data_IF_073086770638
#
_entry.id   IF_073086770638
#
_cell.length_a   1.000
_cell.length_b   1.000
_cell.length_c   1.000
_cell.angle_alpha   90.00
_cell.angle_beta   90.00
_cell.angle_gamma   90.00
#
_symmetry.space_group_name_H-M   'P 1'
#
loop_
_entity.id
_entity.type
_entity.pdbx_description
1 polymer ?
#
# COMPACT_ATOMS: atom_id res chain seq x y z
N UNK A 1 -34.00 -26.37 3.36
CA UNK A 1 -33.76 -24.75 3.50
C UNK A 1 -33.65 -24.27 4.53
N UNK A 2 -31.89 -23.91 4.29
CA UNK A 2 -31.09 -23.06 5.54
C UNK A 2 -31.71 -21.68 5.73
N UNK A 3 -32.41 -21.31 6.58
CA UNK A 3 -32.68 -19.98 6.63
C UNK A 3 -31.97 -19.38 6.84
N UNK A 4 -31.24 -18.21 6.26
CA UNK A 4 -30.26 -17.03 6.82
C UNK A 4 -31.12 -16.50 7.92
N UNK A 5 -30.35 -16.40 9.05
CA UNK A 5 -30.47 -15.66 10.43
C UNK A 5 -30.48 -13.70 9.69
N UNK A 6 -31.45 -12.88 10.02
CA UNK A 6 -31.55 -11.48 9.97
C UNK A 6 -30.63 -11.29 10.47
N UNK A 7 -29.67 -10.34 9.87
CA UNK A 7 -28.63 -9.31 9.84
C UNK A 7 -29.50 -7.89 10.56
N UNK A 8 -29.63 -7.67 11.78
CA UNK A 8 -29.62 -6.69 12.64
C UNK A 8 -28.87 -4.82 12.25
N UNK A 9 -29.36 -4.12 11.65
CA UNK A 9 -28.56 -2.97 10.74
C UNK A 9 -27.63 -2.07 12.03
N UNK A 10 -26.72 -1.90 12.02
CA UNK A 10 -25.84 -1.47 12.83
C UNK A 10 -25.99 0.21 12.30
N UNK A 11 -25.88 1.27 13.07
CA UNK A 11 -26.25 2.31 12.57
C UNK A 11 -24.98 3.25 11.75
N UNK A 12 -23.57 2.65 12.03
CA UNK A 12 -22.34 3.09 11.19
C UNK A 12 -22.21 1.90 9.90
N UNK A 13 -22.55 2.00 8.71
CA UNK A 13 -22.46 1.04 7.60
C UNK A 13 -20.92 0.45 7.47
N UNK A 14 -20.07 0.93 8.42
CA UNK A 14 -19.16 0.25 8.72
C UNK A 14 -19.11 -1.20 9.67
N UNK A 15 -19.84 -1.02 10.68
CA UNK A 15 -19.92 -2.17 11.80
C UNK A 15 -20.93 -3.22 10.82
N UNK A 16 -21.14 -3.15 9.91
CA UNK A 16 -22.00 -4.21 9.51
C UNK A 16 -20.94 -5.08 8.41
N UNK A 17 -20.08 -4.33 7.66
CA UNK A 17 -18.80 -4.78 7.70
C UNK A 17 -18.05 -5.46 8.30
N UNK A 18 -17.86 -4.92 9.48
CA UNK A 18 -16.73 -5.60 10.64
C UNK A 18 -17.53 -6.52 11.06
N UNK A 19 -18.89 -6.90 11.46
CA UNK A 19 -19.42 -7.77 12.25
C UNK A 19 -19.36 -9.11 10.94
N UNK A 20 -19.75 -8.93 9.44
CA UNK A 20 -19.62 -9.67 8.34
C UNK A 20 -18.56 -10.46 8.35
N UNK A 21 -17.29 -9.90 8.12
CA UNK A 21 -16.24 -10.14 8.29
C UNK A 21 -15.57 -10.80 9.45
N UNK A 22 -15.70 -10.31 10.42
CA UNK A 22 -15.53 -11.31 11.46
C UNK A 22 -16.44 -12.70 11.73
N UNK A 23 -17.63 -13.15 10.92
CA UNK A 23 -18.60 -13.76 11.10
C UNK A 23 -18.02 -15.25 10.23
N UNK A 24 -17.27 -14.41 9.03
CA UNK A 24 -16.87 -15.07 7.57
C UNK A 24 -15.33 -15.26 7.47
N UNK A 25 -14.74 -15.24 8.22
CA UNK A 25 -12.95 -15.18 8.41
C UNK A 25 -12.31 -16.72 8.05
N UNK A 26 -13.54 -17.76 8.83
CA UNK A 26 -12.93 -19.33 8.18
C UNK A 26 -13.46 -19.50 6.62
N UNK A 27 -14.46 -18.87 5.96
CA UNK A 27 -14.96 -19.04 4.48
C UNK A 27 -13.89 -18.55 3.35
N UNK A 28 -13.30 -17.30 4.28
CA UNK A 28 -12.40 -16.29 3.23
C UNK A 28 -11.58 -17.51 3.13
N UNK A 29 -10.83 -18.04 4.01
CA UNK A 29 -9.38 -19.27 4.50
C UNK A 29 -9.91 -20.22 3.69
N UNK A 30 -11.14 -20.83 3.65
CA UNK A 30 -11.54 -22.07 3.11
C UNK A 30 -10.84 -21.94 1.46
N UNK A 31 -11.78 -20.76 1.09
CA UNK A 31 -12.02 -20.41 -0.25
C UNK A 31 -11.64 -19.87 -1.06
N UNK A 32 -10.04 -19.21 -0.07
CA UNK A 32 -8.85 -18.21 -0.52
C UNK A 32 -9.27 -17.20 -1.49
N UNK A 33 -10.49 -16.34 -1.23
CA UNK A 33 -10.94 -15.48 -1.43
C UNK A 33 -12.25 -15.08 -0.77
N UNK A 34 -12.23 -13.33 -0.78
CA UNK A 34 -13.35 -12.56 -0.35
C UNK A 34 -14.81 -12.83 -1.28
N UNK A 35 -15.68 -13.14 -0.78
CA UNK A 35 -17.01 -13.69 -1.36
C UNK A 35 -17.62 -12.58 -2.44
N UNK A 36 -18.21 -12.44 -3.66
CA UNK A 36 -18.90 -11.27 -3.97
C UNK A 36 -20.06 -10.55 -3.22
N UNK A 37 -20.74 -11.45 -2.40
CA UNK A 37 -21.78 -11.06 -1.20
C UNK A 37 -21.66 -10.03 -0.18
N UNK A 38 -20.10 -10.70 0.25
CA UNK A 38 -19.06 -9.71 0.92
C UNK A 38 -18.63 -8.57 0.58
N UNK A 39 -17.94 -8.48 -0.94
CA UNK A 39 -18.17 -7.11 -1.58
C UNK A 39 -19.20 -6.40 -2.07
N UNK A 40 -20.49 -6.81 -2.16
CA UNK A 40 -21.47 -6.35 -2.09
C UNK A 40 -21.48 -5.45 -1.04
N UNK A 41 -21.50 -5.94 0.33
CA UNK A 41 -21.77 -4.98 1.73
C UNK A 41 -20.11 -4.00 1.93
N UNK A 42 -19.16 -4.26 1.36
CA UNK A 42 -17.91 -3.03 1.02
C UNK A 42 -18.81 -1.99 0.38
N UNK A 43 -19.87 -2.46 -1.08
CA UNK A 43 -19.81 -1.56 -1.72
C UNK A 43 -20.71 -0.17 -0.92
N UNK A 44 -22.12 -1.08 -0.17
CA UNK A 44 -23.16 -0.71 0.52
C UNK A 44 -22.35 0.65 1.63
N UNK A 45 -21.25 -0.23 1.99
CA UNK A 45 -20.57 0.89 3.53
C UNK A 45 -19.76 1.59 2.71
N UNK A 46 -19.85 2.04 1.17
CA UNK A 46 -19.00 3.31 0.30
C UNK A 46 -17.80 3.01 0.46
N UNK A 47 -17.04 1.84 0.90
CA UNK A 47 -15.50 1.40 0.47
C UNK A 47 -15.08 1.58 -0.68
N UNK A 48 -15.66 2.17 -1.90
CA UNK A 48 -15.34 1.15 -3.22
C UNK A 48 -16.10 2.69 -3.97
N UNK A 49 -17.01 3.41 -3.76
CA UNK A 49 -17.14 4.68 -3.80
C UNK A 49 -16.24 5.84 -3.31
N UNK A 50 -15.34 5.47 -2.45
CA UNK A 50 -14.20 6.29 -1.78
C UNK A 50 -13.23 7.38 -2.80
N UNK A 51 -13.03 6.93 -4.14
CA UNK A 51 -11.97 7.71 -4.49
C UNK A 51 -12.88 7.60 -6.15
N UNK A 52 -14.45 7.45 -6.59
CA UNK A 52 -14.88 7.44 -7.54
C UNK A 52 -14.88 9.38 -7.67
N UNK A 53 -15.05 9.68 -8.69
CA UNK A 53 -14.91 11.18 -8.56
C UNK A 53 -16.48 11.24 -8.44
N UNK A 54 -16.41 13.13 -7.98
CA UNK A 54 -18.14 13.33 -7.53
C UNK A 54 -19.29 13.57 -8.66
N UNK A 55 -18.21 14.26 -9.73
CA UNK A 55 -19.22 13.97 -10.83
C UNK A 55 -19.68 12.53 -11.33
N UNK A 56 -19.30 11.55 -11.00
CA UNK A 56 -20.04 10.10 -11.44
C UNK A 56 -20.43 9.08 -10.27
N UNK A 57 -20.84 10.32 -9.31
CA UNK A 57 -21.79 9.97 -8.29
C UNK A 57 -20.88 9.48 -7.08
N UNK A 58 -19.95 9.45 -6.79
CA UNK A 58 -18.78 9.15 -5.86
C UNK A 58 -18.74 10.06 -4.41
N UNK A 59 -17.66 9.57 -3.26
CA UNK A 59 -17.73 10.42 -2.30
C UNK A 59 -16.43 10.46 -1.84
N UNK A 60 -15.37 10.76 -2.93
CA UNK A 60 -14.07 11.31 -2.64
C UNK A 60 -13.63 11.62 -1.26
N UNK A 61 -12.65 10.56 -0.27
CA UNK A 61 -12.79 10.78 0.76
C UNK A 61 -11.16 11.25 1.28
N UNK A 62 -10.64 11.95 1.93
CA UNK A 62 -9.13 12.53 2.39
C UNK A 62 -8.53 10.99 2.75
N UNK A 63 -7.30 11.14 2.34
CA UNK A 63 -6.52 9.65 2.34
C UNK A 63 -7.13 8.78 3.74
N UNK A 64 -6.51 9.88 4.68
CA UNK A 64 -6.32 9.39 6.56
C UNK A 64 -8.23 8.81 6.45
N UNK A 65 -8.96 9.46 6.34
CA UNK A 65 -10.02 8.92 6.43
C UNK A 65 -10.56 7.17 6.05
N UNK A 66 -10.19 7.49 5.16
CA UNK A 66 -10.66 6.01 3.90
C UNK A 66 -9.29 4.92 4.54
N UNK A 67 -8.15 5.62 4.62
CA UNK A 67 -6.81 4.33 5.66
C UNK A 67 -7.76 4.22 6.84
N UNK A 68 -8.15 4.96 7.68
CA UNK A 68 -8.49 4.72 8.85
C UNK A 68 -9.65 3.11 9.14
N UNK A 69 -10.50 3.60 7.88
CA UNK A 69 -11.95 2.26 7.63
C UNK A 69 -11.01 1.16 7.25
N UNK A 70 -9.65 0.69 6.73
CA UNK A 70 -8.65 -0.12 6.05
C UNK A 70 -8.38 -0.43 7.18
N UNK A 71 -7.78 0.02 8.18
CA UNK A 71 -7.19 -0.10 9.20
C UNK A 71 -8.38 -1.03 10.32
N UNK A 72 -9.29 -0.76 10.50
CA UNK A 72 -10.36 -1.57 11.05
C UNK A 72 -11.01 -2.67 10.44
N UNK A 73 -11.23 -2.49 9.40
CA UNK A 73 -11.47 -3.51 8.68
C UNK A 73 -10.35 -5.10 8.92
N UNK A 74 -8.98 -4.46 8.84
CA UNK A 74 -8.07 -5.53 8.78
C UNK A 74 -7.04 -5.82 10.32
N UNK A 75 -7.88 -5.27 11.28
CA UNK A 75 -7.90 -5.30 13.11
C UNK A 75 -8.66 -6.47 12.72
N UNK A 76 -9.67 -6.96 12.31
CA UNK A 76 -10.71 -8.23 12.01
C UNK A 76 -9.98 -8.98 11.15
N UNK A 77 -9.83 -8.91 9.89
CA UNK A 77 -9.19 -9.55 9.01
C UNK A 77 -8.25 -9.06 7.87
N UNK A 78 -7.32 -9.54 7.98
CA UNK A 78 -6.14 -8.19 7.16
C UNK A 78 -6.26 -8.93 5.37
N UNK A 79 -6.81 -10.34 5.18
CA UNK A 79 -7.61 -10.47 3.71
C UNK A 79 -8.54 -9.85 3.21
N UNK A 80 -9.70 -9.13 4.02
CA UNK A 80 -10.30 -8.82 3.46
C UNK A 80 -10.09 -7.04 3.76
N UNK A 81 -9.58 -6.34 5.10
CA UNK A 81 -8.68 -5.58 4.66
C UNK A 81 -7.99 -5.32 3.27
N UNK A 82 -7.04 -5.94 2.95
CA UNK A 82 -6.35 -5.57 1.38
C UNK A 82 -7.31 -5.11 0.92
N UNK A 83 -8.45 -6.38 0.28
CA UNK A 83 -9.61 -6.67 -0.45
C UNK A 83 -10.07 -5.20 -0.61
N UNK A 84 -10.43 -4.91 0.49
CA UNK A 84 -10.86 -3.69 0.85
C UNK A 84 -10.53 -2.40 -0.04
N UNK A 85 -9.08 -2.24 0.61
CA UNK A 85 -7.72 -1.17 0.38
C UNK A 85 -8.22 -0.68 -1.50
N UNK A 86 -8.63 -1.62 -2.16
CA UNK A 86 -8.20 -1.63 -3.39
C UNK A 86 -9.40 -0.43 -3.68
N UNK A 87 -10.34 -0.23 -3.23
CA UNK A 87 -11.55 0.77 -3.52
C UNK A 87 -10.38 2.24 -3.64
N UNK A 88 -9.49 2.86 -3.06
CA UNK A 88 -8.62 3.77 -3.51
C UNK A 88 -8.30 3.51 -4.90
N UNK A 89 -7.85 2.37 -5.27
CA UNK A 89 -7.45 1.90 -6.87
C UNK A 89 -8.30 2.93 -7.72
N UNK A 90 -9.47 3.18 -7.77
CA UNK A 90 -10.18 4.49 -8.85
C UNK A 90 -9.60 5.66 -8.78
N UNK A 91 -8.35 6.23 -8.13
CA UNK A 91 -7.82 7.00 -8.48
C UNK A 91 -7.25 7.43 -9.72
N UNK A 92 -6.70 5.62 -9.80
CA UNK A 92 -5.74 5.40 -11.03
C UNK A 92 -6.49 6.01 -12.77
N UNK A 93 -8.01 5.33 -12.37
CA UNK A 93 -9.10 5.01 -13.75
C UNK A 93 -9.54 6.79 -13.99
N UNK A 94 -9.30 7.83 -12.98
CA UNK A 94 -9.08 8.81 -13.40
C UNK A 94 -8.10 10.04 -14.09
N UNK A 95 -7.43 8.37 -14.71
CA UNK A 95 -6.36 9.52 -15.87
C UNK A 95 -6.93 8.71 -16.90
N UNK A 96 -8.28 7.85 -17.13
CA UNK A 96 -9.03 7.55 -18.37
C UNK A 96 -9.47 9.19 -19.06
N UNK A 97 -10.00 8.73 -20.31
CA UNK A 97 -11.03 10.07 -20.70
C UNK A 97 -11.87 10.28 -20.06
N UNK A 98 -12.85 11.26 -19.91
CA UNK A 98 -14.17 11.46 -19.21
C UNK A 98 -15.08 10.58 -20.02
N UNK A 99 -14.95 10.55 -20.95
CA UNK A 99 -16.27 9.44 -21.45
C UNK A 99 -15.88 7.94 -21.12
N UNK A 100 -14.90 7.38 -21.04
CA UNK A 100 -14.48 6.48 -20.40
C UNK A 100 -14.76 6.31 -19.59
N UNK A 101 -14.73 6.69 -18.69
CA UNK A 101 -15.43 7.07 -17.24
C UNK A 101 -16.49 7.39 -16.73
N UNK A 102 -17.27 7.66 -17.46
CA UNK A 102 -18.98 8.16 -18.11
C UNK A 102 -19.32 6.29 -17.85
N UNK A 103 -18.72 5.97 -19.34
CA UNK A 103 -19.12 4.47 -19.72
C UNK A 103 -18.63 3.36 -18.19
N UNK A 104 -17.74 3.80 -18.05
CA UNK A 104 -17.42 2.88 -16.55
C UNK A 104 -18.20 2.83 -15.25
N UNK A 105 -18.86 4.24 -14.90
CA UNK A 105 -19.37 4.40 -13.84
C UNK A 105 -21.21 4.54 -14.10
N UNK A 106 -21.47 4.23 -15.83
CA UNK A 106 -22.70 4.37 -15.98
C UNK A 106 -24.15 3.73 -15.17
N UNK A 107 -23.32 2.25 -14.18
CA UNK A 107 -24.46 1.64 -13.49
C UNK A 107 -24.25 1.80 -11.82
N UNK A 108 -23.28 2.76 -11.67
CA UNK A 108 -23.45 3.42 -10.25
C UNK A 108 -21.61 3.83 -9.76
N UNK A 109 -21.16 4.74 -8.66
CA UNK A 109 -20.08 4.73 -8.51
C UNK A 109 -19.43 3.62 -8.21
N UNK A 110 -19.80 2.90 -7.81
CA UNK A 110 -19.43 1.83 -6.58
C UNK A 110 -18.85 0.96 -7.19
N UNK A 111 -17.39 1.02 -8.33
CA UNK A 111 -17.01 -0.39 -9.48
C UNK A 111 -15.81 -0.91 -8.46
N UNK A 112 -15.66 -2.23 -8.86
CA UNK A 112 -14.60 -2.78 -8.18
C UNK A 112 -13.32 -3.10 -8.98
N UNK A 113 -12.55 -2.62 -9.10
CA UNK A 113 -11.06 -2.51 -9.74
C UNK A 113 -10.12 -3.13 -9.41
N UNK A 114 -9.79 -4.45 -9.30
CA UNK A 114 -8.66 -5.33 -9.38
C UNK A 114 -7.52 -5.01 -10.76
N UNK A 115 -5.90 -5.63 -10.22
CA UNK A 115 -5.19 -5.54 -11.36
C UNK A 115 -3.89 -6.20 -11.07
N UNK A 116 -3.54 -7.31 -12.08
CA UNK A 116 -2.08 -7.67 -12.00
C UNK A 116 -1.29 -6.23 -12.63
N UNK A 117 -0.59 -5.61 -12.82
CA UNK A 117 0.36 -4.80 -12.90
C UNK A 117 1.85 -5.78 -13.92
N UNK A 118 2.00 -6.85 -13.16
CA UNK A 118 3.44 -7.33 -13.63
C UNK A 118 3.70 -8.53 -13.53
N UNK A 119 4.31 -9.31 -14.69
CA UNK A 119 5.69 -8.54 -15.28
C UNK A 119 4.60 -7.73 -16.38
N UNK A 120 5.20 -6.56 -16.56
CA UNK A 120 4.69 -5.59 -17.91
C UNK A 120 4.80 -6.62 -19.01
N UNK A 121 3.85 -6.90 -19.82
CA UNK A 121 4.00 -7.58 -20.89
C UNK A 121 4.07 -6.73 -22.51
N UNK A 122 4.64 -7.07 -23.37
CA UNK A 122 4.62 -6.69 -24.32
C UNK A 122 2.88 -6.61 -25.43
N UNK A 123 2.45 -5.44 -25.88
CA UNK A 123 0.99 -5.39 -26.36
C UNK A 123 1.59 -4.60 -27.91
N UNK A 124 0.52 -5.22 -28.75
CA UNK A 124 1.01 -4.68 -30.05
C UNK A 124 -0.12 -4.07 -30.30
N UNK A 125 0.20 -2.82 -31.28
CA UNK A 125 -0.44 -1.69 -32.19
C UNK A 125 -1.19 -2.04 -32.81
N UNK A 126 -2.89 -2.28 -32.81
CA UNK A 126 -3.77 -2.46 -34.27
C UNK A 126 -4.78 -1.63 -34.03
N UNK A 127 -5.44 -1.77 -35.38
CA UNK A 127 -6.59 -1.44 -35.37
C UNK A 127 -7.83 -1.26 -34.21
N UNK A 128 -7.97 -0.13 -33.85
CA UNK A 128 -9.05 0.45 -32.64
C UNK A 128 -8.34 -0.28 -31.19
N UNK A 129 -6.75 0.07 -31.44
CA UNK A 129 -6.19 0.18 -30.21
C UNK A 129 -5.22 -1.10 -29.46
N UNK A 130 -5.25 -1.79 -28.55
CA UNK A 130 -3.99 -2.75 -28.19
C UNK A 130 -4.21 -4.41 -28.05
N UNK A 131 -3.38 -5.07 -28.79
CA UNK A 131 -3.79 -6.69 -28.68
C UNK A 131 -3.36 -7.16 -27.43
N UNK A 132 -3.82 -7.44 -26.53
CA UNK A 132 -3.24 -7.71 -25.09
C UNK A 132 -2.89 -9.29 -25.29
N UNK A 133 -2.11 -9.73 -24.83
CA UNK A 133 -2.25 -11.14 -24.22
C UNK A 133 -0.67 -11.52 -23.72
N UNK A 134 -1.10 -12.10 -22.23
CA UNK A 134 0.20 -12.52 -21.24
C UNK A 134 -0.49 -13.27 -20.23
N UNK A 135 0.05 -13.21 -19.23
CA UNK A 135 -0.44 -13.89 -17.82
C UNK A 135 0.52 -12.89 -17.26
N UNK A 136 -0.59 -12.18 -16.12
CA UNK A 136 -0.18 -10.95 -14.97
C UNK A 136 -0.44 -11.74 -13.56
N UNK A 137 0.42 -11.70 -12.97
CA UNK A 137 0.44 -12.22 -10.96
C UNK A 137 0.04 -11.47 -9.79
N UNK A 138 -0.36 -11.57 -9.09
CA UNK A 138 -1.14 -11.63 -7.79
C UNK A 138 -2.04 -9.77 -8.17
N UNK A 139 -3.25 -9.89 -8.89
CA UNK A 139 -4.55 -9.37 -8.76
C UNK A 139 -5.38 -9.41 -7.61
N UNK A 140 -4.73 -9.39 -6.41
CA UNK A 140 -5.83 -8.98 -5.27
C UNK A 140 -7.28 -8.87 -5.83
N UNK A 141 -8.09 -9.52 -5.04
CA UNK A 141 -9.54 -9.33 -4.64
C UNK A 141 -10.13 -9.57 -6.34
N UNK A 142 -9.20 -10.38 -7.59
CA UNK A 142 -10.30 -10.37 -9.02
C UNK A 142 -11.33 -10.73 -9.44
N UNK A 143 -11.74 -12.21 -8.05
CA UNK A 143 -12.68 -12.15 -8.46
C UNK A 143 -14.08 -12.22 -8.12
N UNK A 144 -13.96 -10.65 -7.38
CA UNK A 144 -14.65 -10.12 -6.84
C UNK A 144 -15.23 -8.40 -7.54
N UNK A 145 -14.23 -8.43 -8.76
CA UNK A 145 -14.09 -7.44 -10.08
C UNK A 145 -14.75 -7.35 -10.54
N UNK A 146 -15.44 -5.31 -10.73
CA UNK A 146 -15.93 -5.44 -11.95
C UNK A 146 -15.48 -4.94 -13.11
N UNK A 147 -14.46 -4.59 -12.96
CA UNK A 147 -12.99 -4.72 -14.15
C UNK A 147 -11.71 -4.55 -13.49
N UNK A 148 -10.82 -5.00 -14.59
CA UNK A 148 -9.37 -5.80 -14.20
C UNK A 148 -8.35 -4.84 -15.16
N UNK A 149 -7.14 -4.69 -14.70
CA UNK A 149 -5.88 -4.07 -15.12
C UNK A 149 -4.79 -5.49 -15.11
N UNK A 150 -4.44 -5.00 -16.36
CA UNK A 150 -3.12 -5.58 -16.59
C UNK A 150 -2.02 -4.70 -17.67
N UNK A 151 -0.95 -5.17 -16.81
CA UNK A 151 0.19 -3.84 -17.24
C UNK A 151 0.61 -4.28 -18.76
N UNK A 152 0.64 -3.19 -20.02
CA UNK A 152 1.29 -3.11 -21.36
C UNK A 152 2.37 -2.29 -21.39
N UNK A 153 2.76 -2.94 -22.00
CA UNK A 153 3.96 -1.88 -22.77
C UNK A 153 3.84 -1.78 -24.66
N UNK A 154 3.09 -0.53 -24.56
CA UNK A 154 3.20 -0.62 -26.16
C UNK A 154 4.06 0.69 -27.12
N UNK A 155 4.68 -0.74 -27.98
CA UNK A 155 5.63 -0.35 -28.65
C UNK A 155 6.80 0.33 -28.10
N UNK A 156 8.06 0.74 -29.58
CA UNK A 156 8.69 1.79 -29.08
C UNK A 156 7.98 3.35 -28.80
N UNK A 157 6.83 3.28 -29.00
CA UNK A 157 6.51 5.00 -29.50
C UNK A 157 5.71 5.60 -28.30
N UNK A 158 5.45 4.54 -27.17
CA UNK A 158 4.49 5.21 -26.22
C UNK A 158 5.71 5.52 -25.07
N UNK A 159 6.51 7.18 -24.53
CA UNK A 159 7.03 7.48 -23.65
C UNK A 159 7.51 7.12 -23.05
N UNK A 160 8.64 5.51 -23.20
CA UNK A 160 8.84 4.99 -22.53
C UNK A 160 8.02 4.41 -21.01
N UNK A 161 6.71 4.68 -20.73
CA UNK A 161 5.79 4.40 -19.77
C UNK A 161 5.02 3.42 -19.93
N UNK A 162 4.80 2.13 -19.30
CA UNK A 162 3.81 0.84 -19.35
C UNK A 162 2.63 1.72 -19.35
N UNK A 163 1.65 1.03 -20.06
CA UNK A 163 0.33 1.80 -19.76
C UNK A 163 -0.50 0.30 -18.87
N UNK A 164 -1.56 0.56 -18.31
CA UNK A 164 -2.54 -0.37 -17.66
C UNK A 164 -3.56 -0.20 -18.81
N UNK A 165 -3.96 -1.65 -19.33
CA UNK A 165 -5.52 -1.87 -19.94
C UNK A 165 -6.22 -2.26 -19.33
N UNK A 166 -7.61 -2.08 -19.63
CA UNK A 166 -8.59 -1.90 -18.50
C UNK A 166 -9.33 -2.76 -19.19
N UNK A 167 -9.82 -3.86 -18.37
CA UNK A 167 -11.00 -4.99 -19.07
C UNK A 167 -12.07 -5.14 -18.57
N UNK A 168 -13.05 -5.98 -19.60
CA UNK A 168 -14.66 -6.09 -18.76
C UNK A 168 -13.99 -7.82 -18.59
N UNK A 169 -14.32 -7.93 -17.13
CA UNK A 169 -14.30 -9.75 -16.33
C UNK A 169 -14.45 -10.62 -17.63
N UNK A 170 -15.21 -10.90 -19.13
CA UNK A 170 -15.19 -11.94 -19.82
C UNK A 170 -14.51 -11.12 -21.18
N UNK A 171 -13.42 -10.63 -20.81
CA UNK A 171 -12.10 -10.66 -21.28
C UNK A 171 -10.79 -11.12 -21.30
N UNK A 172 -11.33 -11.73 -19.14
CA UNK A 172 -10.07 -12.16 -18.63
C UNK A 172 -10.41 -13.28 -18.42
N UNK A 173 -9.10 -14.32 -18.21
CA UNK A 173 -9.39 -15.82 -16.99
C UNK A 173 -8.76 -15.23 -16.38
N UNK A 174 -9.34 -15.26 -14.97
CA UNK A 174 -8.97 -15.48 -13.80
C UNK A 174 -7.85 -17.33 -13.58
N UNK A 175 -6.64 -17.19 -13.20
CA UNK A 175 -6.50 -18.35 -13.18
C UNK A 175 -6.47 -18.64 -11.62
N UNK A 176 -6.82 -20.09 -11.33
CA UNK A 176 -7.04 -20.50 -9.98
C UNK A 176 -5.77 -21.04 -8.89
N UNK A 177 -5.24 -20.36 -9.06
CA UNK A 177 -3.25 -20.68 -8.19
C UNK A 177 -2.91 -19.81 -7.34
N UNK A 178 -3.71 -19.54 -6.35
CA UNK A 178 -3.49 -18.50 -5.25
C UNK A 178 -3.68 -19.23 -4.09
N UNK A 179 -2.18 -20.68 -3.50
CA UNK A 179 -2.22 -21.35 -3.12
C UNK A 179 -1.18 -20.79 -2.00
N UNK A 180 -1.51 -19.89 -0.63
CA UNK A 180 -0.34 -19.78 0.32
C UNK A 180 -0.64 -19.73 1.43
N UNK A 181 0.14 -19.77 2.81
CA UNK A 181 0.32 -19.86 4.03
C UNK A 181 -0.59 -18.79 4.67
N UNK A 182 -0.69 -17.24 3.82
CA UNK A 182 -0.92 -16.01 4.70
C UNK A 182 -1.69 -15.46 3.92
N UNK A 183 -2.36 -14.04 4.02
CA UNK A 183 -2.94 -13.21 3.18
C UNK A 183 -4.26 -14.12 2.28
N UNK A 184 -4.73 -15.61 2.57
CA UNK A 184 -5.21 -16.41 1.52
C UNK A 184 -6.66 -16.30 0.95
N UNK A 185 -6.96 -15.15 2.05
CA UNK A 185 -8.53 -14.77 1.37
C UNK A 185 -8.44 -13.59 0.53
N UNK A 186 -6.84 -13.06 0.17
CA UNK A 186 -7.13 -11.87 -0.64
C UNK A 186 -7.89 -12.60 -2.27
N UNK A 187 -7.39 -13.88 -2.34
CA UNK A 187 -7.73 -13.77 -3.76
C UNK A 187 -7.21 -13.97 -5.09
N UNK A 188 -5.19 -13.45 -4.36
CA UNK A 188 -4.59 -13.06 -5.32
C UNK A 188 -4.38 -13.80 -6.81
N UNK A 189 -4.89 -14.11 -7.58
CA UNK A 189 -5.06 -14.85 -8.81
C UNK A 189 -4.45 -14.29 -9.97
N UNK A 190 -3.38 -15.16 -10.92
CA UNK A 190 -3.23 -14.65 -11.99
C UNK A 190 -3.98 -14.44 -12.99
N UNK A 191 -3.89 -13.52 -13.83
CA UNK A 191 -5.03 -12.85 -14.87
C UNK A 191 -4.18 -13.67 -15.94
N UNK A 192 -5.16 -14.21 -16.91
CA UNK A 192 -4.98 -14.35 -18.39
C UNK A 192 -5.46 -13.54 -19.12
N UNK A 193 -4.98 -13.06 -20.47
CA UNK A 193 -5.78 -12.57 -21.17
C UNK A 193 -5.40 -12.89 -22.58
N UNK A 194 -6.37 -13.76 -23.58
CA UNK A 194 -5.84 -14.43 -24.75
C UNK A 194 -5.83 -13.75 -26.41
N UNK A 195 -5.60 -12.34 -26.32
CA UNK A 195 -5.45 -11.55 -28.00
C UNK A 195 -6.28 -10.75 -27.29
N UNK A 196 -7.11 -9.84 -26.85
CA UNK A 196 -8.13 -9.09 -26.13
C UNK A 196 -7.71 -7.81 -26.66
N UNK A 197 -8.67 -7.24 -27.71
CA UNK A 197 -8.17 -6.38 -28.45
C UNK A 197 -8.70 -4.65 -27.06
N UNK A 198 -7.59 -3.98 -26.76
CA UNK A 198 -8.29 -2.96 -25.57
C UNK A 198 -8.26 -1.57 -26.64
N UNK A 199 -9.27 -1.23 -26.47
CA UNK A 199 -9.49 0.10 -26.97
C UNK A 199 -8.21 1.39 -26.18
N UNK A 200 -7.98 2.09 -27.29
CA UNK A 200 -6.70 3.30 -26.65
C UNK A 200 -7.38 4.06 -25.73
N UNK A 201 -8.27 4.57 -25.47
CA UNK A 201 -9.18 5.20 -24.55
C UNK A 201 -9.65 4.60 -23.45
N UNK A 202 -9.51 3.41 -23.04
CA UNK A 202 -9.64 2.19 -22.00
C UNK A 202 -7.97 1.94 -21.49
N UNK A 203 -6.97 2.50 -21.97
CA UNK A 203 -5.81 2.39 -21.44
C UNK A 203 -5.25 4.17 -20.32
N UNK A 204 -4.22 3.56 -19.69
CA UNK A 204 -4.19 4.91 -19.36
C UNK A 204 -2.71 4.48 -18.34
N UNK A 205 -1.69 5.48 -18.50
CA UNK A 205 -0.60 5.72 -17.41
C UNK A 205 -0.59 5.07 -15.99
N UNK A 206 -0.19 4.24 -15.32
CA UNK A 206 -0.40 4.49 -13.85
C UNK A 206 0.22 6.55 -12.99
N UNK A 207 -0.51 6.92 -12.46
CA UNK A 207 0.39 8.15 -11.68
C UNK A 207 0.06 8.98 -12.81
N UNK A 208 -0.51 8.48 -14.05
CA UNK A 208 -0.64 9.66 -15.08
C UNK A 208 -1.62 10.79 -14.94
N UNK A 209 -1.36 12.13 -15.59
CA UNK A 209 -2.86 13.42 -15.48
C UNK A 209 -3.88 12.50 -14.97
N UNK A 210 -4.67 12.99 -14.02
CA UNK A 210 -6.08 13.02 -13.75
C UNK A 210 -6.54 13.61 -14.74
N UNK A 211 -7.75 13.06 -15.57
CA UNK A 211 -8.66 14.07 -16.31
C UNK A 211 -9.96 14.59 -15.12
N UNK A 212 -9.72 14.98 -14.32
CA UNK A 212 -11.00 15.17 -13.25
C UNK A 212 -9.72 16.05 -12.01
N UNK A 213 -10.74 17.07 -11.91
CA UNK A 213 -10.05 18.51 -11.12
C UNK A 213 -10.37 18.28 -9.92
N UNK A 214 -10.52 17.41 -8.85
CA UNK A 214 -10.36 17.20 -7.27
C UNK A 214 -9.49 16.99 -6.45
N UNK A 215 -9.07 17.51 -5.30
CA UNK A 215 -8.02 17.65 -4.18
C UNK A 215 -7.40 16.04 -4.23
N UNK A 216 -8.54 14.88 -4.07
CA UNK A 216 -7.88 13.42 -4.07
C UNK A 216 -6.96 13.31 -5.24
N UNK A 217 -7.29 13.20 -6.64
CA UNK A 217 -6.75 12.82 -7.41
C UNK A 217 -5.10 13.88 -7.54
N UNK A 218 -5.16 14.76 -7.12
CA UNK A 218 -3.78 15.50 -6.68
C UNK A 218 -2.53 15.03 -6.25
N UNK A 219 -3.58 13.98 -5.26
CA UNK A 219 -2.58 13.52 -4.24
C UNK A 219 -1.79 12.23 -4.86
N UNK A 220 -0.81 12.12 -4.06
CA UNK A 220 0.44 11.22 -5.01
C UNK A 220 -0.07 9.47 -5.13
N UNK A 221 -0.59 9.43 -6.06
CA UNK A 221 -0.78 8.33 -6.58
C UNK A 221 -0.09 6.73 -6.29
N UNK A 222 1.24 7.17 -6.40
CA UNK A 222 1.92 5.66 -5.99
C UNK A 222 2.31 5.58 -4.57
N UNK A 223 2.97 7.01 -3.91
CA UNK A 223 2.75 6.33 -2.78
C UNK A 223 1.02 6.06 -1.89
N UNK A 224 -0.03 6.61 -2.42
CA UNK A 224 -1.50 6.23 -1.51
C UNK A 224 -1.08 5.21 -1.81
N UNK A 225 -0.88 4.35 -3.07
CA UNK A 225 -1.10 2.64 -2.89
C UNK A 225 -0.44 2.33 -2.06
N UNK A 226 1.32 2.72 -1.81
CA UNK A 226 1.82 2.43 -0.74
C UNK A 226 1.22 2.30 0.83
N UNK A 227 1.00 3.22 0.64
CA UNK A 227 0.01 3.56 2.12
C UNK A 227 -1.13 2.94 2.68
N UNK A 228 -2.11 2.39 1.45
CA UNK A 228 -3.14 1.24 1.11
C UNK A 228 -2.99 0.46 1.73
N UNK A 229 -1.74 -0.29 1.41
CA UNK A 229 -1.09 -1.65 1.51
C UNK A 229 -0.42 -1.82 3.30
N UNK A 230 0.11 -0.75 3.32
CA UNK A 230 0.83 -0.44 4.94
C UNK A 230 -0.36 -0.08 5.95
N UNK A 231 -1.09 0.70 5.59
CA UNK A 231 -2.21 0.30 7.13
C UNK A 231 -2.82 -0.35 7.14
N UNK A 232 -3.14 -1.80 6.48
CA UNK A 232 -3.17 -2.97 6.49
C UNK A 232 -2.58 -3.59 7.48
N UNK A 233 -1.25 -3.53 7.59
CA UNK A 233 0.10 -4.00 8.17
C UNK A 233 -0.53 -3.44 10.05
N UNK A 234 -1.09 -1.85 10.32
CA UNK A 234 -1.50 -1.52 11.50
C UNK A 234 -2.39 -2.35 12.20
N UNK A 235 -3.52 -2.64 11.28
CA UNK A 235 -4.48 -3.05 11.80
C UNK A 235 -4.42 -4.48 12.16
N UNK A 236 -3.22 -5.46 11.19
CA UNK A 236 -3.28 -6.68 11.49
C UNK A 236 -2.34 -6.79 12.79
N UNK A 237 -1.41 -5.80 13.28
CA UNK A 237 -0.29 -5.71 14.49
C UNK A 237 -1.14 -5.36 15.76
N UNK A 238 -2.66 -4.84 15.63
CA UNK A 238 -3.29 -4.35 16.65
C UNK A 238 -3.96 -5.50 16.89
N UNK A 239 -4.41 -5.93 15.95
CA UNK A 239 -5.16 -7.80 16.03
C UNK A 239 -4.58 -8.45 17.03
N UNK A 240 -3.06 -8.91 16.41
CA UNK A 240 -2.10 -9.78 17.19
C UNK A 240 -1.64 -9.44 18.50
N UNK A 241 -1.44 -8.04 18.94
CA UNK A 241 -0.93 -7.49 20.07
C UNK A 241 -1.91 -7.71 21.34
N UNK A 242 -3.67 -7.60 20.54
CA UNK A 242 -4.82 -7.84 21.20
C UNK A 242 -5.12 -9.19 21.89
N UNK A 243 -4.66 -10.10 21.40
CA UNK A 243 -4.25 -11.55 20.96
C UNK A 243 -3.69 -12.19 22.16
N UNK A 244 -2.22 -11.38 22.11
CA UNK A 244 -1.62 -11.47 23.42
C UNK A 244 -2.13 -11.11 24.36
N UNK A 245 -2.30 -9.88 24.30
CA UNK A 245 -3.22 -9.48 26.00
C UNK A 245 -4.30 -10.24 26.51
N UNK A 246 -5.31 -10.66 25.66
CA UNK A 246 -6.06 -11.45 26.20
C UNK A 246 -5.18 -13.04 26.39
N UNK A 247 -4.55 -13.49 25.49
CA UNK A 247 -3.96 -14.84 25.92
C UNK A 247 -3.28 -14.93 27.22
N UNK A 248 -2.17 -13.57 27.65
CA UNK A 248 -1.74 -13.20 28.72
C UNK A 248 -2.51 -13.37 30.32
N UNK A 249 -3.47 -12.98 29.72
CA UNK A 249 -4.33 -13.28 31.02
C UNK A 249 -4.95 -14.36 31.58
N UNK A 250 -5.29 -15.26 30.58
CA UNK A 250 -5.22 -16.83 30.85
C UNK A 250 -4.26 -17.72 31.74
N UNK A 251 -4.68 -18.21 32.52
CA UNK A 251 -4.05 -19.16 33.40
C UNK A 251 -3.39 -20.47 32.47
N UNK A 252 -1.99 -20.93 32.67
CA UNK A 252 -1.82 -22.49 31.52
C UNK A 252 -3.09 -23.39 32.19
N UNK A 253 -3.00 -24.07 31.20
CA UNK A 253 -3.77 -25.75 31.05
C UNK A 253 -3.11 -26.74 32.47
N UNK A 254 -1.78 -26.28 32.30
CA UNK A 254 -1.02 -27.24 33.63
C UNK A 254 -1.13 -26.59 34.97
N UNK A 255 -2.01 -25.43 34.88
CA UNK A 255 -1.95 -24.76 36.49
C UNK A 255 -1.03 -23.75 36.43
N UNK A 256 0.11 -23.18 35.35
CA UNK A 256 1.02 -22.37 35.75
C UNK A 256 0.52 -20.86 35.77
N UNK A 257 1.03 -20.04 36.25
CA UNK A 257 0.59 -18.74 36.15
C UNK A 257 0.30 -17.66 35.21
N UNK A 258 -0.71 -17.11 34.90
CA UNK A 258 -0.86 -16.44 33.82
C UNK A 258 0.50 -15.72 33.37
N UNK A 259 0.58 -15.81 32.13
CA UNK A 259 1.80 -14.65 31.58
C UNK A 259 1.83 -13.39 32.02
N UNK A 260 0.90 -12.90 32.41
CA UNK A 260 0.69 -11.31 32.35
C UNK A 260 0.90 -11.14 33.60
N UNK A 261 0.94 -11.93 34.66
CA UNK A 261 1.76 -11.74 36.13
C UNK A 261 3.11 -11.73 36.12
N UNK A 262 3.82 -12.21 35.30
CA UNK A 262 5.19 -11.89 35.15
C UNK A 262 5.68 -10.73 34.51
N UNK A 263 6.04 -9.73 35.34
CA UNK A 263 6.62 -8.40 34.60
C UNK A 263 7.54 -8.31 33.20
N UNK A 264 8.13 -9.16 33.18
CA UNK A 264 8.76 -9.51 31.90
C UNK A 264 7.82 -9.09 30.66
N UNK A 265 6.59 -10.56 30.97
CA UNK A 265 5.71 -10.18 29.70
C UNK A 265 4.14 -9.05 29.79
N UNK A 266 4.53 -8.36 30.91
CA UNK A 266 4.22 -6.81 30.79
C UNK A 266 4.66 -5.34 29.94
N UNK A 267 6.07 -5.59 30.46
CA UNK A 267 6.93 -5.01 29.75
C UNK A 267 7.30 -5.37 27.97
N UNK A 268 7.12 -6.42 27.98
CA UNK A 268 7.26 -7.07 26.41
C UNK A 268 6.00 -6.37 25.64
N UNK A 269 4.84 -6.52 26.25
CA UNK A 269 3.10 -5.87 25.58
C UNK A 269 3.26 -4.12 25.79
N UNK A 270 3.78 -3.56 26.82
CA UNK A 270 3.86 -1.84 27.11
C UNK A 270 4.75 -1.85 25.83
N UNK A 271 6.37 -2.47 25.43
CA UNK A 271 7.33 -2.35 24.29
C UNK A 271 6.47 -2.23 22.97
N UNK A 272 5.57 -3.30 22.52
CA UNK A 272 5.02 -3.30 21.19
C UNK A 272 3.67 -2.33 21.65
N UNK A 273 3.13 -2.00 23.02
CA UNK A 273 2.23 -1.08 22.09
C UNK A 273 2.73 0.28 22.06
N UNK A 274 3.81 0.63 22.58
CA UNK A 274 4.13 1.51 22.39
C UNK A 274 4.90 1.80 21.00
N UNK A 275 5.38 1.05 20.10
CA UNK A 275 6.27 0.49 18.90
C UNK A 275 4.80 0.66 17.88
N UNK A 276 3.86 0.19 17.99
CA UNK A 276 2.16 -0.08 17.24
C UNK A 276 1.98 1.83 17.41
N UNK A 277 1.95 1.74 18.29
CA UNK A 277 0.92 3.45 18.39
C UNK A 277 2.37 4.70 17.98
N UNK A 278 3.68 4.70 17.99
CA UNK A 278 4.45 5.28 17.02
C UNK A 278 4.44 5.14 15.92
N UNK A 279 4.23 4.06 15.46
CA UNK A 279 4.10 3.66 13.80
C UNK A 279 3.21 4.09 13.35
N UNK A 280 2.00 4.05 14.25
CA UNK A 280 0.38 4.40 13.67
C UNK A 280 0.50 6.40 13.57
N UNK A 281 1.14 7.11 14.39
CA UNK A 281 1.19 8.18 15.24
C UNK A 281 1.69 8.74 13.48
N UNK A 282 3.18 8.27 13.58
CA UNK A 282 3.88 9.29 12.36
C UNK A 282 3.14 8.52 11.19
N UNK A 283 2.43 7.21 10.84
CA UNK A 283 1.92 7.03 9.55
C UNK A 283 0.78 7.93 9.17
N UNK A 284 0.04 8.07 10.33
CA UNK A 284 -1.62 9.52 10.36
C UNK A 284 -1.26 10.66 9.52
N UNK A 285 0.00 11.12 10.61
CA UNK A 285 0.55 12.60 10.71
C UNK A 285 1.62 12.42 9.57
N UNK A 286 1.97 11.86 8.42
CA UNK A 286 2.34 12.47 7.19
C UNK A 286 1.81 12.08 6.24
N UNK A 287 0.50 11.34 6.73
CA UNK A 287 -0.79 11.71 5.42
C UNK A 287 -1.75 12.74 5.78
N UNK A 288 -1.54 13.31 6.59
CA UNK A 288 -2.50 14.16 6.90
C UNK A 288 -2.01 15.40 6.45
N UNK A 289 -0.50 15.60 6.92
CA UNK A 289 0.54 16.96 6.32
C UNK A 289 0.26 16.79 4.47
N UNK A 290 0.65 15.30 4.07
CA UNK A 290 0.55 15.17 2.68
C UNK A 290 -1.04 16.22 2.15
N UNK A 291 -1.96 15.67 2.58
CA UNK A 291 -3.15 16.02 2.45
C UNK A 291 -3.68 17.51 2.35
N UNK A 292 -3.04 18.06 3.94
CA UNK A 292 -3.36 19.54 3.92
C UNK A 292 -2.47 20.19 3.53
N UNK A 293 -1.23 19.96 2.46
CA UNK A 293 -0.69 20.38 1.34
C UNK A 293 -1.55 20.46 0.12
N UNK A 294 -1.85 19.15 -0.53
CA UNK A 294 -3.19 19.31 -1.41
C UNK A 294 -4.39 20.07 -1.24
N UNK A 295 -4.85 20.40 -0.53
CA UNK A 295 -6.23 20.99 -0.13
C UNK A 295 -5.68 22.30 -0.12
N UNK A 296 -4.40 22.96 0.43
CA UNK A 296 -4.20 24.51 0.57
C UNK A 296 -3.35 24.40 -0.29
N UNK A 297 -3.11 24.14 -2.24
CA UNK A 297 -2.45 24.37 -3.52
C UNK A 297 -1.39 24.56 -3.09
N UNK A 298 -0.49 23.95 -2.25
CA UNK A 298 0.75 24.12 -1.71
C UNK A 298 1.61 23.73 -2.71
N UNK A 299 2.95 23.80 -2.81
CA UNK A 299 4.16 23.63 -3.55
C UNK A 299 3.61 22.56 -4.51
N UNK A 300 3.91 22.82 -5.48
CA UNK A 300 4.23 21.20 -6.42
C UNK A 300 5.86 21.19 -7.50
N UNK A 301 6.28 20.29 -7.38
CA UNK A 301 7.59 19.54 -8.06
C UNK A 301 6.99 19.91 -9.11
N UNK A 302 8.43 19.84 -10.17
CA UNK A 302 8.10 20.63 -11.61
C UNK A 302 6.99 19.42 -12.56
N UNK A 303 7.17 18.15 -12.00
CA UNK A 303 5.59 17.15 -12.64
C UNK A 303 4.67 17.39 -11.64
N UNK A 304 4.50 18.51 -11.11
CA UNK A 304 3.14 19.05 -10.68
C UNK A 304 2.33 18.08 -9.36
N UNK A 305 3.34 17.77 -8.90
CA UNK A 305 3.12 17.15 -7.31
C UNK A 305 3.38 17.74 -6.00
N UNK A 306 2.85 17.44 -4.84
CA UNK A 306 2.67 18.55 -3.86
C UNK A 306 4.06 17.95 -3.24
N UNK A 307 5.09 18.89 -3.56
CA UNK A 307 6.16 19.14 -2.18
C UNK A 307 5.86 18.41 -0.83
N UNK A 308 5.75 17.53 -0.26
CA UNK A 308 5.97 17.24 1.59
C UNK A 308 7.42 18.24 1.89
N UNK A 309 6.66 19.20 2.77
CA UNK A 309 7.59 20.29 3.83
C UNK A 309 8.27 19.60 4.66
N UNK A 310 8.65 18.86 4.37
CA UNK A 310 10.10 17.84 5.37
C UNK A 310 10.91 16.55 4.89
N UNK A 311 10.71 16.17 3.32
CA UNK A 311 11.67 15.32 2.92
C UNK A 311 12.47 15.95 2.34
N UNK A 312 14.11 15.22 2.53
CA UNK A 312 14.84 15.79 1.80
C UNK A 312 14.68 15.33 0.32
N UNK A 313 15.15 16.27 -0.61
CA UNK A 313 14.58 15.43 -2.24
C UNK A 313 15.65 14.51 -2.27
N UNK A 314 15.42 13.46 -3.04
CA UNK A 314 15.66 12.12 -3.17
C UNK A 314 17.37 12.39 -3.94
N UNK A 315 18.26 11.87 -2.56
CA UNK A 315 19.66 11.95 -3.21
C UNK A 315 19.96 11.53 -4.62
N UNK A 316 20.10 12.64 -5.64
CA UNK A 316 20.51 12.25 -7.40
C UNK A 316 21.76 11.34 -7.10
N UNK A 317 21.44 10.54 -7.54
CA UNK A 317 22.24 9.53 -7.73
C UNK A 317 23.05 10.00 -9.12
N UNK A 318 24.06 11.06 -9.09
CA UNK A 318 24.57 11.40 -10.70
C UNK A 318 25.14 10.54 -10.69
N UNK A 319 25.34 9.80 -12.16
CA UNK A 319 25.66 8.50 -12.74
C UNK A 319 27.32 8.63 -12.83
N UNK A 320 28.10 8.07 -12.38
CA UNK A 320 29.46 7.75 -12.06
C UNK A 320 30.26 8.26 -13.14
N UNK A 321 30.63 9.47 -13.36
CA UNK A 321 31.49 10.29 -14.15
C UNK A 321 32.55 8.93 -14.77
N UNK A 322 32.42 9.01 -16.07
CA UNK A 322 33.60 7.91 -16.39
C UNK A 322 34.72 9.40 -16.80
N UNK A 323 35.36 9.22 -15.42
CA UNK A 323 36.85 10.33 -16.02
C UNK A 323 37.96 9.14 -16.39
N UNK A 324 38.54 9.40 -17.91
CA UNK A 324 39.90 8.46 -18.15
C UNK A 324 40.51 9.71 -18.23
N UNK A 325 41.56 9.46 -17.17
CA UNK A 325 42.46 10.65 -17.20
C UNK A 325 43.79 10.51 -16.48
N UNK A 326 45.07 10.39 -16.15
CA UNK A 326 45.85 10.00 -14.86
C UNK A 326 46.36 10.95 -14.05
N UNK A 327 46.23 10.31 -12.86
CA UNK A 327 46.59 10.98 -11.52
C UNK A 327 48.01 12.06 -11.74
N UNK A 328 47.53 13.02 -11.00
CA UNK A 328 49.26 13.72 -10.64
C UNK A 328 48.14 14.16 -9.55
N UNK A 329 49.88 14.22 -8.66
CA UNK A 329 48.95 15.19 -6.96
C UNK A 329 49.44 16.62 -6.73
N UNK A 330 48.65 17.18 -5.83
CA UNK A 330 48.94 17.93 -4.91
C UNK A 330 48.60 19.42 -4.93
N UNK A 331 48.05 19.97 -3.85
CA UNK A 331 48.04 20.84 -3.20
C UNK A 331 46.57 22.12 -3.32
N UNK A 332 46.23 22.54 -1.98
CA UNK A 332 45.65 23.36 -1.76
C UNK A 332 43.53 23.45 -1.42
N UNK A 333 43.21 23.78 -0.63
CA UNK A 333 42.12 24.19 -0.25
C UNK A 333 42.00 25.78 -0.66
N UNK A 334 40.96 26.08 -0.83
CA UNK A 334 40.81 27.56 -0.62
C UNK A 334 39.44 28.26 0.13
N UNK A 335 38.72 29.03 1.23
CA UNK A 335 37.89 28.88 2.41
C UNK A 335 36.84 29.45 1.74
N UNK A 336 35.98 28.90 2.71
CA UNK A 336 34.43 29.65 3.38
C UNK A 336 34.40 30.74 3.35
N UNK A 337 33.50 31.77 2.99
CA UNK A 337 32.86 33.13 3.65
C UNK A 337 31.58 32.47 4.58
N UNK A 338 31.58 33.20 5.76
CA UNK A 338 30.61 33.27 7.03
C UNK A 338 29.41 34.66 6.45
N UNK A 339 28.41 35.31 6.08
CA UNK A 339 27.43 34.96 7.89
C UNK A 339 26.15 34.89 7.46
N UNK A 340 25.63 34.20 7.93
CA UNK A 340 24.33 34.42 9.14
C UNK A 340 23.18 35.32 8.81
N UNK A 341 22.35 35.18 9.59
CA UNK A 341 21.69 34.43 10.78
C UNK A 341 20.16 34.50 10.64
N UNK A 342 19.53 33.67 11.55
CA UNK A 342 18.09 33.69 12.37
C UNK A 342 17.95 32.71 13.41
N UNK A 343 18.16 33.34 14.76
CA UNK A 343 17.62 33.17 15.98
C UNK A 343 16.47 32.13 16.27
N UNK A 344 16.08 31.61 17.08
CA UNK A 344 16.29 31.35 18.41
C UNK A 344 15.22 30.24 18.95
N UNK A 345 15.47 28.50 19.76
CA UNK A 345 15.52 29.10 21.48
C UNK A 345 15.25 27.72 21.33
N UNK A 346 15.78 26.56 22.19
CA UNK A 346 14.90 25.87 22.87
C UNK A 346 16.41 25.37 23.86
N UNK A 347 16.97 25.05 24.99
CA UNK A 347 17.72 25.75 25.61
C UNK A 347 17.24 24.33 26.84
N UNK A 348 18.10 23.44 27.15
CA UNK A 348 18.41 22.69 28.25
C UNK A 348 19.71 21.91 28.67
N UNK A 349 20.21 22.03 29.66
CA UNK A 349 21.78 22.28 29.57
C UNK A 349 22.33 20.86 30.49
N UNK A 350 23.83 21.07 30.03
CA UNK A 350 24.65 19.51 29.92
C UNK A 350 24.99 19.08 32.07
N UNK A 351 24.41 17.89 32.13
CA UNK A 351 25.03 18.07 33.67
C UNK A 351 26.77 16.40 33.36
N UNK A 352 27.71 17.27 33.88
CA UNK A 352 28.87 16.76 33.87
C UNK A 352 29.37 15.93 35.30
N UNK A 353 29.84 14.78 34.98
CA UNK A 353 30.95 14.40 35.89
C UNK A 353 30.49 13.98 37.44
N UNK A 354 30.84 12.40 37.58
CA UNK A 354 31.92 11.86 38.10
C UNK A 354 32.09 10.54 38.05
N UNK A 355 33.06 9.82 37.73
CA UNK A 355 33.55 8.11 37.91
C UNK A 355 34.01 8.44 39.74
N UNK A 356 33.90 7.36 40.54
CA UNK A 356 35.05 6.36 40.66
C UNK A 356 34.76 5.03 39.86
N UNK A 357 36.06 3.96 39.78
CA UNK A 357 36.68 3.00 39.20
C UNK A 357 35.99 1.86 40.61
N UNK A 358 35.98 1.17 40.07
CA UNK A 358 36.39 -0.80 39.97
C UNK A 358 36.71 -1.38 38.89
N UNK A 359 37.33 -1.82 38.34
CA UNK A 359 38.35 -2.70 37.20
C UNK A 359 37.86 -4.46 37.45
N UNK A 360 37.17 -4.62 36.94
CA UNK A 360 37.59 -6.04 36.50
C UNK A 360 37.32 -6.65 34.89
N UNK A 361 38.23 -7.03 34.49
CA UNK A 361 38.49 -7.32 32.87
C UNK A 361 37.93 -8.81 32.65
N UNK A 362 36.93 -8.89 31.64
CA UNK A 362 37.00 -10.10 30.94
C UNK A 362 36.94 -9.47 29.12
N UNK A 363 38.35 -10.05 28.57
CA UNK A 363 38.83 -10.25 27.79
C UNK A 363 38.05 -11.48 26.47
N UNK A 364 37.29 -10.83 25.10
CA UNK A 364 37.39 -11.74 24.06
C UNK A 364 37.30 -10.85 22.43
N UNK A 365 38.10 -11.26 21.98
CA UNK A 365 38.53 -10.23 20.77
C UNK A 365 37.08 -10.54 19.52
N UNK A 366 37.11 -9.55 18.63
CA UNK A 366 36.37 -9.85 17.33
C UNK A 366 36.71 -10.37 16.49
N UNK A 367 35.93 -11.49 15.67
CA UNK A 367 36.51 -12.12 14.79
C UNK A 367 35.88 -12.02 13.60
N UNK A 368 36.51 -11.67 12.62
CA UNK A 368 36.07 -10.76 10.98
C UNK A 368 35.49 -12.07 10.21
N UNK A 369 34.20 -12.39 9.80
CA UNK A 369 34.07 -13.34 8.46
C UNK A 369 33.14 -12.73 7.39
N UNK A 370 34.41 -12.40 6.94
CA UNK A 370 34.10 -12.15 4.99
C UNK A 370 33.69 -13.52 4.42
N UNK A 371 32.35 -13.39 4.03
CA UNK A 371 32.50 -14.60 3.06
C UNK A 371 31.85 -13.89 1.52
N UNK A 372 32.44 -13.63 0.48
CA UNK A 372 31.90 -13.36 -0.93
C UNK A 372 30.66 -14.53 -1.16
N UNK A 373 29.91 -14.17 -1.92
CA UNK A 373 28.92 -15.15 -2.73
C UNK A 373 29.88 -14.91 -4.48
N UNK A 374 30.49 -16.09 -4.92
CA UNK A 374 30.35 -15.97 -6.58
C UNK A 374 29.43 -17.09 -6.60
N UNK A 375 29.12 -17.01 -8.30
CA UNK A 375 28.42 -17.73 -8.90
C UNK A 375 29.27 -18.94 -9.77
N UNK A 376 28.59 -19.91 -9.36
CA UNK A 376 28.51 -21.08 -10.19
C UNK A 376 27.97 -21.25 -11.88
N UNK A 377 28.74 -21.87 -12.80
CA UNK A 377 27.78 -22.21 -13.91
C UNK A 377 27.63 -23.42 -14.23
N UNK A 378 26.40 -24.14 -14.85
CA UNK A 378 26.21 -25.01 -15.52
C UNK A 378 26.94 -26.23 -15.51
N UNK A 379 25.85 -27.36 -15.81
CA UNK A 379 25.60 -28.25 -16.67
C UNK A 379 25.99 -29.85 -16.71
N UNK A 380 25.03 -31.10 -16.12
CA UNK A 380 25.01 -32.36 -17.46
C UNK A 380 23.71 -32.07 -17.75
#
# INVERSE_FOLDING_TARGET
MTQATPITRSPDPIDDVLTVVAERQPEFEEKRHIPRDVIEVFKRAGLYRASTPKRFGGDPLPPARFLALIERISAVDGSAGWVASFGSSLVYLAALPLETQAELYADGPDVVFAGGLFPVQPAERVEGGYRVRGRWRFASGCTGADVLGVGIKAGEDATGRPLTAVLRPGQVRIADNWNVVGMRGTGSHDLVVDGAVVPEEWTFVRGGEPTVDEPLYRYPTVPYAAQVLAVVGLGVARAALDQAIAAGGRAGYTGAPRPADRATYRIAVGQAEAQLRSARAFFYEATEETWETVVAGGPRDPTGRPVCCGWPPPISRRPPSRSSGPRTSSAALPPSPTTAPCSAICATPPWSRSTPSSRRACTTAPVPCSWAFSPSPASC
#
